data_IF_031348888240
#
_entry.id   IF_031348888240
#
_cell.length_a   1.000
_cell.length_b   1.000
_cell.length_c   1.000
_cell.angle_alpha   90.00
_cell.angle_beta   90.00
_cell.angle_gamma   90.00
#
_symmetry.space_group_name_H-M   'P 1'
#
loop_
_entity.id
_entity.type
_entity.pdbx_description
1 polymer ?
#
# COMPACT_ATOMS: atom_id res chain seq x y z
N UNK A 1 5.17 -1.52 3.13
CA UNK A 1 5.98 -1.56 3.94
C UNK A 1 7.18 -2.60 3.42
N UNK A 2 7.92 -2.86 2.11
CA UNK A 2 9.98 -2.69 2.20
C UNK A 2 10.34 -1.50 2.16
N UNK A 3 9.88 -0.49 1.46
CA UNK A 3 10.68 0.81 0.92
C UNK A 3 11.00 1.48 2.79
N UNK A 4 10.65 1.96 3.28
CA UNK A 4 11.21 2.88 4.32
C UNK A 4 12.03 1.95 5.54
N UNK A 5 11.32 0.80 5.62
CA UNK A 5 12.20 0.11 6.51
C UNK A 5 13.50 -0.54 5.89
N UNK A 6 13.18 -0.58 4.69
CA UNK A 6 15.03 -1.11 3.87
C UNK A 6 15.69 -0.04 4.12
N UNK A 7 15.44 1.13 3.76
CA UNK A 7 16.02 2.47 3.92
C UNK A 7 16.15 3.00 5.43
N UNK A 8 15.99 2.96 6.48
CA UNK A 8 15.98 2.91 7.92
C UNK A 8 17.38 1.65 8.38
N UNK A 9 17.14 0.92 7.56
CA UNK A 9 17.87 -0.64 8.19
C UNK A 9 19.38 -0.39 7.29
N UNK A 10 19.18 0.87 6.51
CA UNK A 10 20.46 1.28 5.78
C UNK A 10 21.14 1.97 6.42
N UNK A 11 20.58 3.02 7.38
CA UNK A 11 21.34 4.17 7.90
C UNK A 11 22.07 3.38 8.87
N UNK A 12 23.13 4.14 9.51
CA UNK A 12 24.26 4.02 9.88
C UNK A 12 23.93 3.45 11.62
N UNK A 13 23.03 4.55 12.23
CA UNK A 13 22.78 4.08 13.27
C UNK A 13 22.06 2.72 13.70
N UNK A 14 21.45 2.00 12.21
CA UNK A 14 20.99 0.71 12.43
C UNK A 14 22.04 0.05 12.05
N UNK A 15 22.38 -0.11 11.03
CA UNK A 15 23.83 -0.66 10.08
C UNK A 15 24.64 -1.45 10.51
N UNK A 16 25.37 -0.30 12.19
CA UNK A 16 25.78 -0.58 13.00
C UNK A 16 25.70 -1.87 14.35
N UNK A 17 24.59 -2.12 13.94
CA UNK A 17 23.96 -2.60 15.59
C UNK A 17 23.98 -4.26 15.05
N UNK A 18 23.59 -5.32 15.99
CA UNK A 18 22.94 -6.65 15.65
C UNK A 18 22.14 -7.56 16.67
N UNK A 19 21.36 -8.91 15.96
CA UNK A 19 20.83 -9.03 16.95
C UNK A 19 19.31 -8.32 17.39
N UNK A 20 19.03 -8.92 18.12
CA UNK A 20 17.90 -7.53 19.03
C UNK A 20 17.83 -6.57 18.78
N UNK A 21 19.13 -5.96 19.51
CA UNK A 21 19.46 -4.63 19.09
C UNK A 21 18.99 -3.24 17.92
N UNK A 22 19.45 -4.27 16.89
CA UNK A 22 19.30 -4.06 16.00
C UNK A 22 17.52 -4.10 15.46
N UNK A 23 16.86 -5.02 15.73
CA UNK A 23 15.42 -5.12 15.51
C UNK A 23 14.73 -3.86 16.39
N UNK A 24 15.43 -3.59 17.85
CA UNK A 24 14.45 -2.38 18.72
C UNK A 24 15.04 -1.14 18.05
N UNK A 25 16.17 -0.73 17.18
CA UNK A 25 16.16 0.55 16.90
C UNK A 25 15.65 1.00 15.63
N UNK A 26 15.40 -0.39 14.82
CA UNK A 26 14.94 -0.05 13.89
C UNK A 26 13.35 0.56 13.58
N UNK A 27 12.35 -0.81 14.96
CA UNK A 27 11.14 -0.74 15.08
C UNK A 27 10.95 0.66 15.76
N UNK A 28 11.80 1.35 16.65
CA UNK A 28 11.77 2.96 17.37
C UNK A 28 11.39 4.01 16.04
N UNK A 29 12.60 3.63 15.17
CA UNK A 29 12.71 4.63 14.60
C UNK A 29 11.90 4.74 13.07
N UNK A 30 11.27 3.37 13.00
CA UNK A 30 10.10 3.50 12.20
C UNK A 30 9.11 3.77 12.72
N UNK A 31 8.87 3.88 14.24
CA UNK A 31 7.82 4.42 15.26
C UNK A 31 7.56 5.73 14.81
N UNK A 32 8.69 6.32 15.69
CA UNK A 32 9.28 7.73 15.32
C UNK A 32 9.07 8.95 14.42
N UNK A 33 9.16 8.23 13.12
CA UNK A 33 8.83 8.42 11.67
C UNK A 33 7.45 8.65 11.40
N UNK A 34 6.14 8.52 12.55
CA UNK A 34 4.61 8.89 12.39
C UNK A 34 4.41 8.48 11.01
N UNK A 35 4.65 7.52 10.10
CA UNK A 35 5.13 7.36 8.72
C UNK A 35 3.72 6.64 8.62
N UNK A 36 1.87 7.24 8.10
CA UNK A 36 1.04 6.43 7.86
C UNK A 36 1.00 5.49 6.85
N UNK A 37 1.78 4.96 6.88
CA UNK A 37 2.66 4.10 5.47
C UNK A 37 0.82 3.05 5.43
N UNK A 38 0.85 3.59 4.16
CA UNK A 38 -0.15 2.65 3.52
C UNK A 38 0.06 1.03 3.51
N UNK A 39 -0.56 0.19 4.04
CA UNK A 39 -0.63 -1.57 4.39
C UNK A 39 -1.56 -1.64 2.66
N UNK A 40 -1.01 -2.82 1.55
CA UNK A 40 -2.17 -3.21 0.73
C UNK A 40 -2.95 -4.37 1.90
N UNK A 41 -4.03 -4.09 1.16
CA UNK A 41 -4.95 -4.70 1.76
C UNK A 41 -5.78 -6.10 0.70
N UNK A 42 -5.27 -5.44 -0.38
CA UNK A 42 -5.92 -6.28 -1.49
C UNK A 42 -5.75 -5.68 -2.99
N UNK A 43 -6.20 -6.03 -4.17
CA UNK A 43 -6.23 -5.96 -5.34
C UNK A 43 -7.29 -6.03 -5.91
N UNK A 44 -7.83 -5.83 -7.10
CA UNK A 44 -8.89 -5.56 -7.92
C UNK A 44 -8.30 -5.83 -8.68
N UNK A 45 -8.79 -6.75 -10.13
CA UNK A 45 -7.88 -7.27 -10.99
C UNK A 45 -9.23 -7.09 -11.88
N UNK A 46 -9.41 -6.70 -13.68
CA UNK A 46 -10.38 -6.56 -14.14
C UNK A 46 -9.48 -6.10 -15.96
N UNK A 47 -10.09 -7.48 -16.63
CA UNK A 47 -9.52 -7.35 -18.39
C UNK A 47 -11.08 -5.89 -18.87
N UNK A 48 -10.21 -5.34 -19.27
CA UNK A 48 -10.56 -3.96 -20.00
C UNK A 48 -10.70 -4.08 -21.40
N UNK A 49 -10.99 -3.22 -22.03
CA UNK A 49 -11.06 -2.70 -23.47
C UNK A 49 -10.50 -1.51 -23.51
N UNK A 50 -9.79 -1.00 -24.80
CA UNK A 50 -9.44 0.22 -25.06
C UNK A 50 -10.90 0.89 -24.97
N UNK A 51 -10.74 2.10 -24.17
CA UNK A 51 -11.74 3.65 -24.32
C UNK A 51 -11.87 3.64 -22.83
N UNK A 52 -13.44 4.12 -22.39
CA UNK A 52 -13.94 4.13 -20.80
C UNK A 52 -14.13 2.33 -20.45
N UNK A 53 -13.83 2.49 -19.19
CA UNK A 53 -14.33 1.05 -18.61
C UNK A 53 -14.47 1.31 -17.16
N UNK A 54 -15.48 0.70 -16.14
CA UNK A 54 -16.07 1.28 -15.50
C UNK A 54 -15.45 -0.27 -14.33
N UNK A 55 -15.28 -0.07 -13.37
CA UNK A 55 -14.96 -0.75 -12.17
C UNK A 55 -15.96 -0.43 -10.61
N UNK A 56 -16.77 -1.88 -10.76
CA UNK A 56 -17.57 -1.70 -9.91
C UNK A 56 -16.95 -1.47 -8.41
N UNK A 57 -17.31 -1.31 -7.40
CA UNK A 57 -16.51 -1.44 -5.84
C UNK A 57 -17.42 -1.70 -4.75
N UNK A 58 -17.74 -2.63 -4.75
CA UNK A 58 -18.76 -3.51 -3.44
C UNK A 58 -18.30 -2.84 -2.36
N UNK A 59 -17.31 -2.17 -1.87
CA UNK A 59 -16.57 -1.83 -0.32
C UNK A 59 -16.09 -3.18 0.06
N UNK A 60 -15.99 -4.19 -0.79
CA UNK A 60 -15.29 -5.68 -0.92
C UNK A 60 -14.20 -5.76 -1.40
N UNK A 61 -12.83 -6.46 -0.68
CA UNK A 61 -11.19 -6.27 -1.60
C UNK A 61 -11.16 -7.72 -0.84
N UNK A 62 -10.38 -8.51 -1.97
CA UNK A 62 -9.99 -10.04 -1.69
C UNK A 62 -10.72 -10.84 -0.81
N UNK A 63 -12.00 -10.89 -1.03
CA UNK A 63 -13.22 -11.59 -0.41
C UNK A 63 -13.43 -10.69 1.06
N UNK A 64 -12.91 -9.51 1.69
CA UNK A 64 -13.20 -9.05 2.78
C UNK A 64 -13.58 -7.60 2.59
N UNK A 65 -14.50 -7.30 3.19
CA UNK A 65 -15.43 -5.73 3.39
C UNK A 65 -14.24 -5.02 3.95
N UNK A 66 -14.16 -3.90 3.98
CA UNK A 66 -13.21 -2.83 3.93
C UNK A 66 -14.04 -2.31 5.57
N UNK A 67 -13.01 -2.28 6.74
CA UNK A 67 -13.62 -2.00 7.52
C UNK A 67 -13.82 -0.35 7.67
N UNK A 68 -14.66 0.51 8.34
CA UNK A 68 -14.53 1.98 8.46
C UNK A 68 -13.08 2.97 8.67
N UNK A 69 -12.96 3.55 7.60
CA UNK A 69 -11.58 4.30 7.81
C UNK A 69 -11.20 4.77 6.18
N UNK A 70 -10.10 5.75 6.45
CA UNK A 70 -9.56 6.08 5.16
C UNK A 70 -8.69 5.45 4.51
N UNK A 71 -8.81 5.52 3.17
CA UNK A 71 -7.98 4.21 2.19
C UNK A 71 -7.47 5.26 1.12
N UNK A 72 -6.42 3.72 0.29
CA UNK A 72 -5.58 4.62 -0.81
C UNK A 72 -5.77 3.49 -2.15
N UNK A 73 -6.30 4.02 -2.99
CA UNK A 73 -6.10 3.24 -4.23
C UNK A 73 -5.50 3.42 -5.01
N UNK A 74 -4.85 2.67 -5.69
CA UNK A 74 -3.35 3.16 -7.17
C UNK A 74 -4.78 1.64 -7.94
N UNK A 75 -4.24 2.72 -9.13
CA UNK A 75 -5.07 2.04 -10.43
C UNK A 75 -3.27 2.14 -11.31
N UNK A 76 -3.53 0.81 -12.01
CA UNK A 76 -2.65 0.68 -12.93
C UNK A 76 -2.96 0.43 -14.14
N UNK A 77 -2.71 0.25 -15.48
CA UNK A 77 -3.36 -0.47 -16.65
C UNK A 77 -2.34 -1.77 -17.12
N UNK A 78 -2.40 -2.93 -17.68
CA UNK A 78 -1.48 -3.56 -18.19
C UNK A 78 -1.99 -4.06 -19.76
N UNK A 79 -1.31 -3.68 -20.82
CA UNK A 79 -1.96 -4.32 -21.66
C UNK A 79 -1.11 -5.54 -22.03
N UNK A 80 -1.27 -6.48 -23.24
CA UNK A 80 -1.01 -7.94 -23.60
C UNK A 80 0.68 -8.09 -23.46
N UNK A 81 1.10 -6.97 -24.23
CA UNK A 81 2.52 -7.17 -24.29
C UNK A 81 3.18 -7.20 -22.75
N UNK A 82 2.87 -6.72 -21.58
CA UNK A 82 2.96 -6.25 -20.39
C UNK A 82 3.21 -5.33 -19.94
N UNK A 83 3.65 -3.92 -20.77
CA UNK A 83 3.83 -2.78 -20.37
C UNK A 83 2.26 -2.18 -19.71
N UNK A 84 3.15 -1.14 -18.75
CA UNK A 84 2.21 -0.47 -17.83
C UNK A 84 2.28 0.94 -18.12
N UNK A 85 0.77 1.20 -17.43
CA UNK A 85 0.34 2.41 -17.98
C UNK A 85 1.14 3.36 -16.40
N UNK A 86 0.94 4.87 -16.54
CA UNK A 86 1.03 5.68 -15.62
C UNK A 86 0.37 5.26 -14.42
N UNK A 87 0.68 5.26 -12.93
CA UNK A 87 0.20 4.78 -11.92
C UNK A 87 -1.31 6.49 -11.70
N UNK A 88 -2.47 5.95 -10.99
CA UNK A 88 -3.83 6.80 -10.40
C UNK A 88 -3.35 6.33 -9.53
N UNK A 89 -3.33 7.89 -8.56
CA UNK A 89 -3.72 7.10 -7.25
C UNK A 89 -4.94 7.86 -6.48
N UNK A 90 -5.69 7.61 -5.79
CA UNK A 90 -6.74 8.79 -5.19
C UNK A 90 -7.06 8.48 -3.89
N UNK A 91 -7.70 8.48 -2.91
CA UNK A 91 -8.04 8.95 -1.37
C UNK A 91 -9.53 8.79 -1.65
N UNK A 92 -9.85 7.48 -0.54
CA UNK A 92 -11.64 7.74 -0.14
C UNK A 92 -11.70 6.87 1.21
N UNK A 93 -13.09 7.20 2.05
CA UNK A 93 -12.78 6.91 3.22
C UNK A 93 -14.25 5.85 3.14
N UNK A 94 -14.13 5.06 3.88
CA UNK A 94 -15.30 3.97 4.03
C UNK A 94 -15.95 4.79 5.21
N UNK A 95 -17.20 4.85 5.45
CA UNK A 95 -17.86 5.28 6.62
C UNK A 95 -18.61 4.17 7.39
N UNK A 96 -18.91 3.90 8.57
CA UNK A 96 -19.62 2.80 8.89
C UNK A 96 -20.97 2.89 8.44
N UNK A 97 -21.76 2.06 8.36
CA UNK A 97 -22.95 2.22 7.81
C UNK A 97 -23.98 2.68 9.06
N UNK A 98 -24.90 3.40 8.67
CA UNK A 98 -25.39 4.22 9.38
C UNK A 98 -26.87 3.08 9.96
#
# INVERSE_FOLDING_TARGET
MRKLRALLAKTPAVKRLRGKARKRKLASLVRKRGCKLFKTIGSITQVVKPGRNEIVFTGRIAGRRLSPGVYRAVLTVRDLAGNASAQRVFMFKVIKPK
#
